data_IF_485469926718
#
_entry.id   IF_485469926718
#
_cell.length_a   1.000
_cell.length_b   1.000
_cell.length_c   1.000
_cell.angle_alpha   90.00
_cell.angle_beta   90.00
_cell.angle_gamma   90.00
#
_symmetry.space_group_name_H-M   'P 1'
#
loop_
_entity.id
_entity.type
_entity.pdbx_description
1 polymer ?
#
# COMPACT_ATOMS: atom_id res chain seq x y z
N UNK A 1 5.83 -1.50 -36.04
CA UNK A 1 5.73 -1.52 -34.70
C UNK A 1 6.43 -1.17 -33.20
N UNK A 2 5.83 0.47 -32.71
CA UNK A 2 6.26 1.36 -32.38
C UNK A 2 5.98 2.49 -31.36
N UNK A 3 4.48 1.84 -31.22
CA UNK A 3 3.47 2.99 -30.65
C UNK A 3 3.38 2.16 -28.76
N UNK A 4 4.04 1.24 -28.46
CA UNK A 4 3.70 0.51 -27.40
C UNK A 4 4.41 0.99 -26.23
N UNK A 5 5.95 1.94 -26.28
CA UNK A 5 7.01 2.26 -25.98
C UNK A 5 6.71 3.85 -25.18
N UNK A 6 5.82 4.46 -26.06
CA UNK A 6 6.32 5.83 -25.71
C UNK A 6 5.24 6.64 -24.18
N UNK A 7 4.38 5.58 -23.23
CA UNK A 7 3.74 6.38 -22.50
C UNK A 7 5.10 5.95 -21.23
N UNK A 8 5.90 5.32 -21.42
CA UNK A 8 7.08 5.33 -20.12
C UNK A 8 7.59 6.39 -20.05
N UNK A 9 7.85 7.63 -21.76
CA UNK A 9 8.88 8.33 -21.73
C UNK A 9 8.24 9.69 -21.45
N UNK A 10 6.55 10.33 -21.02
CA UNK A 10 6.29 11.26 -20.60
C UNK A 10 6.00 11.03 -19.46
N UNK A 11 5.57 9.92 -18.16
CA UNK A 11 5.97 9.67 -17.30
C UNK A 11 7.13 10.21 -16.27
N UNK A 12 8.06 9.74 -17.33
CA UNK A 12 9.39 9.84 -16.52
C UNK A 12 9.68 11.75 -16.17
N UNK A 13 9.18 12.25 -16.84
CA UNK A 13 9.58 13.71 -16.56
C UNK A 13 8.94 14.96 -15.83
N UNK A 14 7.68 14.59 -14.85
CA UNK A 14 6.95 15.11 -13.94
C UNK A 14 6.21 13.77 -12.77
N UNK A 15 6.74 14.67 -11.81
CA UNK A 15 6.42 13.86 -10.24
C UNK A 15 4.69 14.63 -10.33
N UNK A 16 4.12 15.57 -10.98
CA UNK A 16 3.39 15.48 -11.37
C UNK A 16 1.98 14.76 -11.45
N UNK A 17 2.67 14.09 -13.01
CA UNK A 17 2.22 12.88 -13.92
C UNK A 17 1.58 11.94 -13.11
N UNK A 18 3.02 11.35 -12.39
CA UNK A 18 3.36 10.17 -11.57
C UNK A 18 1.65 10.35 -10.09
N UNK A 19 1.47 11.36 -9.87
CA UNK A 19 0.94 11.50 -8.58
C UNK A 19 -0.58 11.27 -9.25
N UNK A 20 -0.61 12.44 -10.30
CA UNK A 20 -1.86 11.84 -11.19
C UNK A 20 -2.39 10.83 -11.45
N UNK A 21 -1.18 10.08 -12.08
CA UNK A 21 -1.77 8.33 -12.34
C UNK A 21 -1.58 7.71 -10.97
N UNK A 22 -1.15 8.05 -9.69
CA UNK A 22 -1.39 7.14 -8.80
C UNK A 22 -3.13 7.29 -7.93
N UNK A 23 -3.30 8.84 -8.12
CA UNK A 23 -4.82 9.33 -7.51
C UNK A 23 -5.56 8.61 -9.11
N UNK A 24 -5.62 8.62 -10.16
CA UNK A 24 -6.54 7.87 -11.17
C UNK A 24 -6.47 6.22 -10.68
N UNK A 25 -6.02 5.88 -10.57
CA UNK A 25 -5.75 4.30 -9.59
C UNK A 25 -6.98 4.05 -8.51
N UNK A 26 -6.53 4.97 -7.78
CA UNK A 26 -7.21 5.24 -6.33
C UNK A 26 -8.96 5.84 -6.78
N UNK A 27 -9.20 6.99 -7.74
CA UNK A 27 -10.31 6.93 -8.13
C UNK A 27 -10.92 5.56 -8.87
N UNK A 28 -10.67 4.76 -9.86
CA UNK A 28 -10.97 3.52 -10.37
C UNK A 28 -10.81 2.61 -9.29
N UNK A 29 -10.44 2.20 -8.30
CA UNK A 29 -10.21 1.38 -7.32
C UNK A 29 -11.77 1.62 -6.32
N UNK A 30 -12.40 3.23 -5.98
CA UNK A 30 -13.31 3.34 -5.69
C UNK A 30 -14.54 3.26 -6.18
N UNK A 31 -14.60 3.47 -7.64
CA UNK A 31 -15.49 3.37 -8.51
C UNK A 31 -15.90 2.00 -8.69
N UNK A 32 -15.10 1.06 -8.50
CA UNK A 32 -14.78 -0.44 -8.72
C UNK A 32 -15.50 -0.89 -7.06
N UNK A 33 -14.89 -0.54 -6.18
CA UNK A 33 -15.59 -1.28 -4.72
C UNK A 33 -16.83 -0.85 -4.66
N UNK A 34 -17.14 0.50 -5.33
CA UNK A 34 -18.53 0.95 -5.15
C UNK A 34 -19.81 0.34 -5.90
N UNK A 35 -18.99 0.06 -6.91
CA UNK A 35 -19.94 -0.72 -7.92
C UNK A 35 -20.19 -2.08 -7.55
N UNK A 36 -19.07 -3.23 -7.33
CA UNK A 36 -19.08 -4.11 -7.04
C UNK A 36 -19.50 -4.54 -5.47
N UNK A 37 -19.74 -3.83 -4.68
CA UNK A 37 -20.64 -3.47 -3.43
C UNK A 37 -18.99 -4.50 -2.39
N UNK A 38 -17.94 -4.57 -2.55
CA UNK A 38 -17.22 -4.90 -2.44
C UNK A 38 -16.39 -4.11 -0.69
N UNK A 39 -16.48 -4.90 0.37
CA UNK A 39 -16.30 -4.47 1.73
C UNK A 39 -14.75 -4.21 2.03
N UNK A 40 -14.11 -3.24 0.66
CA UNK A 40 -12.65 -3.14 0.88
C UNK A 40 -12.53 -1.56 0.52
N UNK A 41 -11.93 -0.94 1.09
CA UNK A 41 -11.24 0.39 0.58
C UNK A 41 -11.10 0.86 -0.71
N UNK A 42 -11.28 1.55 -1.52
CA UNK A 42 -10.46 1.73 -3.04
C UNK A 42 -9.55 1.89 -2.91
N UNK A 43 -8.41 2.37 -2.09
CA UNK A 43 -7.18 2.60 -2.07
C UNK A 43 -6.69 0.59 -2.56
N UNK A 44 -7.07 -0.23 -2.24
CA UNK A 44 -6.73 -1.17 -1.88
C UNK A 44 -6.73 -2.43 -3.07
N UNK A 45 -8.06 -1.70 -3.88
CA UNK A 45 -8.88 -2.25 -5.35
C UNK A 45 -7.51 -1.67 -6.08
N UNK A 46 -7.55 0.13 -6.06
CA UNK A 46 -6.35 0.46 -7.07
C UNK A 46 -5.18 0.15 -6.43
N UNK A 47 -4.27 -0.29 -6.02
CA UNK A 47 -3.13 -1.18 -5.74
C UNK A 47 -3.07 -2.50 -6.66
N UNK A 48 -4.52 -3.05 -5.96
CA UNK A 48 -4.56 -4.40 -6.90
C UNK A 48 -4.64 -4.05 -8.27
N UNK A 49 -5.23 -2.62 -8.91
CA UNK A 49 -5.06 -2.74 -10.29
C UNK A 49 -3.78 -2.49 -10.99
N UNK A 50 -3.43 -1.29 -10.18
CA UNK A 50 -1.78 -0.99 -10.29
C UNK A 50 -0.63 -2.22 -10.64
N UNK A 51 -0.86 -2.67 -9.27
CA UNK A 51 -0.07 -3.85 -9.39
C UNK A 51 -0.29 -5.50 -11.10
N UNK A 52 -1.55 -5.21 -11.29
CA UNK A 52 -2.25 -5.93 -12.10
C UNK A 52 -1.46 -5.71 -13.76
N UNK A 53 -1.28 -4.11 -13.62
CA UNK A 53 -0.74 -2.98 -14.34
C UNK A 53 0.88 -3.58 -14.30
N UNK A 54 0.96 -3.09 -13.56
CA UNK A 54 2.84 -3.68 -13.16
C UNK A 54 3.52 -4.97 -13.82
N UNK A 55 2.31 -5.84 -13.48
CA UNK A 55 2.62 -7.25 -13.86
C UNK A 55 2.64 -7.36 -15.14
N UNK A 56 1.67 -6.98 -15.86
CA UNK A 56 1.60 -6.61 -17.44
C UNK A 56 2.77 -5.78 -18.22
N UNK A 57 3.64 -5.57 -17.15
CA UNK A 57 5.38 -4.56 -17.92
C UNK A 57 5.02 -3.71 -18.70
N UNK A 58 3.59 -3.30 -18.88
CA UNK A 58 2.45 -1.82 -19.11
C UNK A 58 3.08 -0.47 -18.79
N UNK A 59 4.16 -0.82 -17.46
CA UNK A 59 4.53 0.67 -16.46
C UNK A 59 5.54 0.00 -15.90
N UNK A 60 6.93 0.94 -15.98
CA UNK A 60 7.70 0.75 -15.30
C UNK A 60 7.46 1.05 -13.62
N UNK A 61 8.04 -0.10 -13.24
CA UNK A 61 7.71 0.69 -11.15
C UNK A 61 8.76 2.15 -11.18
N UNK A 62 9.91 2.02 -11.82
CA UNK A 62 10.77 3.44 -11.72
C UNK A 62 10.03 4.48 -12.33
N UNK A 63 9.41 4.05 -12.52
CA UNK A 63 8.51 5.50 -13.24
C UNK A 63 7.09 6.25 -12.75
N UNK A 64 7.01 5.49 -11.02
CA UNK A 64 5.91 5.47 -10.21
C UNK A 64 7.04 6.26 -8.87
N UNK A 65 8.32 5.81 -8.84
CA UNK A 65 9.13 6.17 -7.58
C UNK A 65 8.80 7.44 -6.99
N UNK A 66 9.44 8.06 -7.92
CA UNK A 66 9.62 9.56 -7.66
C UNK A 66 7.89 10.22 -7.01
N UNK A 67 6.95 9.80 -7.60
CA UNK A 67 6.00 10.39 -7.32
C UNK A 67 4.97 10.02 -5.59
N UNK A 68 5.85 8.76 -5.79
CA UNK A 68 4.99 8.07 -4.42
C UNK A 68 6.21 8.29 -3.43
N UNK A 69 7.34 8.55 -3.69
CA UNK A 69 8.19 8.97 -3.00
C UNK A 69 8.24 10.09 -2.09
N UNK A 70 7.70 11.28 -3.24
CA UNK A 70 7.41 12.33 -2.40
C UNK A 70 6.34 12.42 -1.36
N UNK A 71 4.85 11.74 -1.60
CA UNK A 71 3.78 11.14 -0.84
C UNK A 71 4.90 10.49 0.46
N UNK A 72 5.55 9.50 0.50
CA UNK A 72 6.40 9.28 1.26
C UNK A 72 7.21 10.45 2.34
N UNK A 73 7.67 11.27 1.72
CA UNK A 73 8.40 12.48 2.16
C UNK A 73 7.63 13.16 3.31
N UNK A 74 6.56 13.22 2.80
CA UNK A 74 5.42 13.85 2.92
C UNK A 74 4.70 12.88 4.25
N UNK A 75 4.80 11.69 4.35
CA UNK A 75 4.20 10.94 5.43
C UNK A 75 4.12 11.55 6.63
N UNK A 76 4.79 12.01 7.53
CA UNK A 76 4.78 12.47 9.02
C UNK A 76 4.11 13.88 8.82
N UNK A 77 2.96 14.60 7.63
CA UNK A 77 2.69 15.30 7.47
C UNK A 77 0.80 14.92 7.52
N UNK A 78 0.57 14.11 7.31
CA UNK A 78 -0.27 12.86 6.58
C UNK A 78 -0.53 12.70 8.26
N UNK A 79 0.37 12.16 9.45
CA UNK A 79 0.23 11.89 10.38
C UNK A 79 -0.02 12.37 11.50
N UNK A 80 0.57 14.11 11.14
CA UNK A 80 -0.46 14.45 12.15
C UNK A 80 -1.98 15.27 12.21
N UNK A 81 -2.50 15.06 11.46
CA UNK A 81 -4.05 14.94 11.35
C UNK A 81 -4.11 13.45 12.53
N UNK A 82 -3.55 12.23 11.85
CA UNK A 82 -3.82 11.17 12.79
C UNK A 82 -4.02 11.47 14.18
N UNK A 83 -2.59 11.74 14.24
CA UNK A 83 -2.03 11.49 15.86
C UNK A 83 -3.19 12.73 16.84
N UNK A 84 -3.45 13.85 15.97
CA UNK A 84 -4.54 15.04 16.90
C UNK A 84 -5.47 13.77 17.31
N UNK A 85 -6.42 13.40 16.52
CA UNK A 85 -7.49 12.93 16.99
C UNK A 85 -7.35 11.60 17.69
N UNK A 86 -6.18 11.00 17.56
CA UNK A 86 -5.90 10.36 18.79
C UNK A 86 -6.24 10.79 20.12
N UNK A 87 -5.10 11.61 19.70
CA UNK A 87 -5.23 13.15 21.48
C UNK A 87 -6.30 13.08 21.68
N UNK A 88 -7.21 13.92 21.07
CA UNK A 88 -8.47 14.31 21.56
C UNK A 88 -9.60 13.29 22.24
N UNK A 89 -8.89 12.03 21.96
CA UNK A 89 -9.70 10.82 22.93
C UNK A 89 -8.85 10.21 23.84
N UNK A 90 -9.26 11.13 25.35
CA UNK A 90 -8.66 10.70 26.34
C UNK A 90 -8.30 9.36 27.26
N UNK A 91 -9.63 9.18 26.60
CA UNK A 91 -9.67 7.09 27.36
C UNK A 91 -8.88 6.39 26.42
N UNK A 92 -8.12 6.98 25.48
CA UNK A 92 -6.56 6.01 24.96
C UNK A 92 -5.68 6.30 25.49
N UNK A 93 -5.29 7.03 26.66
CA UNK A 93 -4.39 7.57 27.60
C UNK A 93 -4.46 6.84 28.93
N UNK A 94 -5.41 6.10 29.42
CA UNK A 94 -5.84 5.19 30.49
C UNK A 94 -5.01 3.53 29.84
N UNK A 95 -5.79 2.67 30.91
CA UNK A 95 -5.59 1.54 31.03
C UNK A 95 -6.50 0.42 29.68
N UNK A 96 -7.65 1.45 29.03
CA UNK A 96 -7.43 1.03 27.48
C UNK A 96 -6.64 1.55 26.39
N UNK A 97 -5.87 2.29 26.70
CA UNK A 97 -5.31 2.63 25.67
C UNK A 97 -3.70 1.40 25.72
N UNK A 98 -2.97 1.07 27.41
CA UNK A 98 -2.57 0.22 27.63
C UNK A 98 -2.94 -1.52 26.87
N UNK A 99 -4.46 -1.76 27.25
CA UNK A 99 -4.80 -2.81 26.59
C UNK A 99 -4.45 -3.15 24.99
N UNK A 100 -5.13 -1.63 24.35
CA UNK A 100 -4.49 -1.82 22.82
C UNK A 100 -3.19 -1.84 22.52
N UNK A 101 -2.61 -1.37 23.18
CA UNK A 101 -1.30 -1.20 22.77
C UNK A 101 -0.49 -2.59 22.71
N UNK A 102 -1.13 -3.18 24.07
CA UNK A 102 0.05 -4.22 24.03
C UNK A 102 -1.05 -5.82 23.26
N UNK A 103 -2.17 -5.29 22.78
CA UNK A 103 -3.25 -5.95 21.51
C UNK A 103 -2.36 -5.88 20.21
N UNK A 104 -1.30 -4.50 20.14
CA UNK A 104 -1.38 -4.33 18.61
C UNK A 104 -0.08 -5.26 18.66
N UNK A 105 0.46 -5.23 19.92
CA UNK A 105 2.49 -5.47 19.85
C UNK A 105 2.45 -6.74 19.61
N UNK A 106 1.67 -7.81 20.48
CA UNK A 106 1.36 -9.28 20.68
C UNK A 106 1.05 -9.72 19.30
N UNK A 107 0.15 -9.12 18.33
CA UNK A 107 -0.58 -9.42 17.16
C UNK A 107 0.33 -9.10 16.38
N UNK A 108 0.70 -7.98 16.30
CA UNK A 108 2.35 -8.09 15.14
C UNK A 108 3.34 -8.61 15.39
N UNK A 109 3.65 -8.84 16.17
CA UNK A 109 4.92 -10.11 16.84
C UNK A 109 4.20 -11.40 16.10
N UNK A 110 3.24 -11.77 16.61
CA UNK A 110 2.57 -13.20 16.17
C UNK A 110 2.35 -13.07 14.61
N UNK A 111 1.89 -12.02 14.11
CA UNK A 111 1.94 -11.88 12.80
C UNK A 111 3.56 -11.86 11.75
N UNK A 112 3.65 -11.63 12.43
CA UNK A 112 5.61 -10.96 12.32
C UNK A 112 6.27 -13.12 11.93
N UNK A 113 5.75 -13.43 13.24
CA UNK A 113 6.70 -14.59 13.77
C UNK A 113 5.51 -15.78 12.88
N UNK A 114 4.56 -15.62 12.47
CA UNK A 114 3.65 -16.86 11.49
C UNK A 114 3.92 -16.73 9.90
N UNK A 115 4.82 -15.59 9.46
CA UNK A 115 4.82 -15.39 8.26
C UNK A 115 6.14 -15.61 8.06
N UNK A 116 6.72 -15.44 8.85
CA UNK A 116 8.21 -16.23 8.81
C UNK A 116 8.73 -17.71 9.23
N UNK A 117 7.68 -18.18 9.75
CA UNK A 117 7.74 -19.75 9.94
C UNK A 117 7.05 -20.68 8.83
N UNK A 118 6.30 -19.32 8.05
CA UNK A 118 5.37 -20.25 6.75
C UNK A 118 6.53 -19.78 5.91
N UNK A 119 7.03 -18.78 5.60
CA UNK A 119 8.28 -19.17 4.48
C UNK A 119 9.86 -20.14 4.77
N UNK A 120 9.64 -20.20 6.00
CA UNK A 120 10.69 -21.02 6.25
C UNK A 120 9.91 -22.92 5.97
N UNK A 121 8.92 -22.95 6.73
CA UNK A 121 8.64 -24.40 5.76
C UNK A 121 8.21 -24.27 4.75
N UNK A 122 7.70 -23.38 3.72
CA UNK A 122 7.72 -23.38 2.25
C UNK A 122 9.08 -23.70 1.93
N UNK A 123 10.22 -22.81 2.52
CA UNK A 123 11.47 -23.43 1.69
C UNK A 123 11.76 -24.81 2.34
N UNK A 124 12.02 -24.88 3.04
CA UNK A 124 12.09 -26.54 3.69
C UNK A 124 11.28 -27.73 2.45
N UNK A 125 10.17 -27.12 2.03
CA UNK A 125 9.41 -27.78 1.83
C UNK A 125 9.83 -28.08 0.40
N UNK A 126 10.02 -27.09 -0.30
CA UNK A 126 10.78 -27.00 -1.73
C UNK A 126 12.29 -27.73 -1.59
N UNK A 127 13.18 -27.45 -0.90
CA UNK A 127 14.31 -28.03 -1.06
C UNK A 127 14.56 -29.58 -0.66
N UNK A 128 13.45 -30.35 0.01
CA UNK A 128 13.78 -31.71 0.02
C UNK A 128 12.54 -32.21 -1.20
N UNK A 129 12.44 -31.12 -2.14
CA UNK A 129 11.60 -31.67 -3.47
C UNK A 129 13.11 -31.26 -4.57
N UNK A 130 14.19 -31.16 -4.30
CA UNK A 130 15.42 -30.54 -5.53
C UNK A 130 16.25 -31.65 -5.46
#
# INVERSE_FOLDING_TARGET
MSTHYAVSKRLHRSTALQIGAVLVFWGLGTALAVASGVPLPGGILGLALLLALLLSRRLSALSLRRGTSWFLAEMLLFFVPAVLAVLGHREFFGLIGLKILAVILVSTISVMVSTALAVEACYRWTSRHA
#
